data_IF_583679755355
#
_entry.id   IF_583679755355
#
_cell.length_a   1.000
_cell.length_b   1.000
_cell.length_c   1.000
_cell.angle_alpha   90.00
_cell.angle_beta   90.00
_cell.angle_gamma   90.00
#
_symmetry.space_group_name_H-M   'P 1'
#
loop_
_entity.id
_entity.type
_entity.pdbx_description
1 polymer ?
#
# COMPACT_ATOMS: atom_id res chain seq x y z
N UNK A 1 -15.52 14.17 6.28
CA UNK A 1 -14.28 13.74 5.65
C UNK A 1 -14.08 12.58 5.44
N UNK A 2 -14.34 11.90 6.63
CA UNK A 2 -14.29 10.03 7.46
C UNK A 2 -15.07 9.34 6.30
N UNK A 3 -16.30 9.44 6.46
CA UNK A 3 -17.30 9.01 4.92
C UNK A 3 -16.60 8.87 3.59
N UNK A 4 -16.19 10.19 3.26
CA UNK A 4 -15.17 10.10 1.84
C UNK A 4 -14.19 9.53 1.65
N UNK A 5 -13.47 9.09 2.34
CA UNK A 5 -11.89 8.62 2.13
C UNK A 5 -12.39 7.01 2.33
N UNK A 6 -13.98 6.85 3.12
CA UNK A 6 -14.24 5.00 3.27
C UNK A 6 -14.91 4.92 1.77
N UNK A 7 -16.04 5.58 1.31
CA UNK A 7 -15.97 5.51 0.19
C UNK A 7 -15.54 5.44 -0.77
N UNK A 8 -14.43 6.45 -1.00
CA UNK A 8 -13.12 6.24 -2.43
C UNK A 8 -12.47 4.97 -2.22
N UNK A 9 -12.61 4.86 -1.06
CA UNK A 9 -11.86 3.09 -0.65
C UNK A 9 -12.55 1.99 -1.51
N UNK A 10 -13.89 1.94 -0.90
CA UNK A 10 -14.74 0.96 -1.45
C UNK A 10 -15.06 1.06 -2.87
N UNK A 11 -15.06 2.21 -3.40
CA UNK A 11 -14.87 2.56 -4.85
C UNK A 11 -13.70 2.29 -5.73
N UNK A 12 -12.49 2.53 -5.03
CA UNK A 12 -11.29 1.99 -5.85
C UNK A 12 -10.97 0.66 -5.55
N UNK A 13 -11.87 0.10 -4.88
CA UNK A 13 -11.99 -1.34 -4.30
C UNK A 13 -12.87 -2.26 -5.48
N UNK A 14 -13.79 -1.95 -5.73
CA UNK A 14 -14.62 -2.17 -7.08
C UNK A 14 -14.13 -1.90 -8.26
N UNK A 15 -13.55 -0.57 -8.31
CA UNK A 15 -13.00 -0.27 -9.84
C UNK A 15 -12.02 -1.14 -10.25
N UNK A 16 -11.25 -1.35 -8.76
CA UNK A 16 -10.28 -2.46 -9.32
C UNK A 16 -10.29 -3.87 -9.26
N UNK A 17 -11.56 -4.28 -8.93
CA UNK A 17 -12.13 -5.65 -9.06
C UNK A 17 -12.50 -5.42 -10.86
N UNK A 18 -12.85 -4.58 -11.33
CA UNK A 18 -13.71 -4.46 -12.86
C UNK A 18 -12.62 -4.34 -13.39
N UNK A 19 -11.17 -3.59 -13.19
CA UNK A 19 -9.87 -3.63 -13.71
C UNK A 19 -9.15 -4.85 -14.10
N UNK A 20 -9.55 -5.69 -13.00
CA UNK A 20 -8.57 -7.17 -13.07
C UNK A 20 -9.87 -7.94 -13.97
N UNK A 21 -10.65 -8.09 -13.78
CA UNK A 21 -11.61 -8.78 -14.70
C UNK A 21 -11.15 -8.54 -16.28
N UNK A 22 -11.58 -7.04 -16.40
CA UNK A 22 -11.45 -6.61 -17.79
C UNK A 22 -10.13 -7.12 -18.20
N UNK A 23 -8.79 -6.89 -17.90
CA UNK A 23 -7.65 -7.46 -17.37
C UNK A 23 -7.19 -9.00 -18.16
N UNK A 24 -7.84 -9.90 -17.35
CA UNK A 24 -8.17 -10.90 -17.66
C UNK A 24 -8.89 -11.22 -18.69
N UNK A 25 -9.70 -10.54 -19.12
CA UNK A 25 -10.91 -10.55 -20.11
C UNK A 25 -10.07 -10.73 -21.39
N UNK A 26 -9.10 -9.40 -21.48
CA UNK A 26 -8.23 -8.99 -22.64
C UNK A 26 -7.38 -9.66 -22.59
N UNK A 27 -6.53 -10.43 -21.97
CA UNK A 27 -5.80 -11.41 -21.83
C UNK A 27 -6.23 -12.60 -22.29
N UNK A 28 -7.59 -12.93 -22.20
CA UNK A 28 -7.92 -14.25 -23.36
C UNK A 28 -7.92 -14.08 -24.62
N UNK A 29 -7.60 -13.02 -25.06
CA UNK A 29 -8.17 -12.90 -26.48
C UNK A 29 -6.63 -13.03 -27.07
N UNK A 30 -5.44 -13.33 -26.29
CA UNK A 30 -4.27 -14.11 -26.85
C UNK A 30 -4.13 -15.60 -27.06
N UNK A 31 -3.64 -15.84 -28.19
CA UNK A 31 -3.47 -17.23 -28.31
C UNK A 31 -2.40 -17.75 -27.36
N UNK A 32 -1.53 -17.41 -26.89
CA UNK A 32 -0.63 -17.83 -26.16
C UNK A 32 -0.90 -17.72 -25.08
N UNK A 33 -2.32 -17.34 -24.21
CA UNK A 33 -2.18 -17.04 -22.87
C UNK A 33 -2.55 -18.86 -22.12
N UNK A 34 -2.20 -18.37 -21.15
CA UNK A 34 -2.67 -19.71 -20.06
C UNK A 34 -2.85 -19.16 -18.79
N UNK A 35 -3.62 -19.66 -18.38
CA UNK A 35 -4.61 -19.05 -16.61
C UNK A 35 -3.63 -18.72 -15.49
N UNK A 36 -2.77 -19.96 -15.89
CA UNK A 36 -1.66 -20.09 -14.23
C UNK A 36 -0.70 -18.79 -14.63
N UNK A 37 -0.52 -18.54 -15.91
CA UNK A 37 0.46 -17.65 -16.16
C UNK A 37 -0.06 -16.01 -15.81
N UNK A 38 -1.17 -15.71 -16.36
CA UNK A 38 -2.11 -14.65 -15.69
C UNK A 38 -1.91 -14.28 -14.22
N UNK A 39 -2.38 -15.39 -13.49
CA UNK A 39 -2.14 -15.49 -11.69
C UNK A 39 -0.70 -15.84 -11.00
N UNK A 40 0.25 -15.96 -11.99
CA UNK A 40 1.83 -15.90 -11.86
C UNK A 40 2.23 -14.84 -11.47
N UNK A 41 1.51 -13.21 -12.27
CA UNK A 41 2.42 -12.06 -12.25
C UNK A 41 2.33 -11.42 -11.31
N UNK A 42 3.37 -10.81 -10.91
CA UNK A 42 3.81 -10.34 -8.83
C UNK A 42 2.19 -9.17 -9.40
N UNK A 43 1.95 -8.23 -10.46
CA UNK A 43 1.30 -7.30 -10.88
C UNK A 43 -0.33 -7.45 -10.25
N UNK A 44 -0.44 -8.70 -10.84
CA UNK A 44 -1.93 -9.84 -10.80
C UNK A 44 -2.02 -9.30 -9.51
N UNK A 45 -1.05 -10.49 -8.54
CA UNK A 45 -1.36 -10.82 -6.91
C UNK A 45 -1.20 -9.57 -6.38
N UNK A 46 -0.67 -8.33 -6.22
CA UNK A 46 -0.54 -7.40 -6.03
C UNK A 46 -2.18 -6.48 -5.96
N UNK A 47 -2.57 -6.50 -7.20
CA UNK A 47 -3.56 -5.72 -7.38
C UNK A 47 -4.73 -6.31 -7.11
N UNK A 48 -4.67 -7.61 -6.70
CA UNK A 48 -5.86 -8.42 -5.70
C UNK A 48 -5.80 -8.39 -3.93
N UNK A 49 -4.48 -8.12 -3.95
CA UNK A 49 -4.13 -8.10 -2.76
C UNK A 49 -4.80 -6.32 -2.24
N UNK A 50 -4.53 -5.43 -3.54
CA UNK A 50 -4.63 -3.84 -2.99
C UNK A 50 -6.60 -3.87 -3.27
N UNK A 51 -7.01 -4.43 -3.96
CA UNK A 51 -8.56 -4.77 -3.70
C UNK A 51 -8.99 -5.29 -2.45
N UNK A 52 -8.42 -5.99 -2.04
CA UNK A 52 -9.29 -6.47 -0.57
C UNK A 52 -8.72 -5.86 -0.01
N UNK A 53 -7.45 -4.91 0.33
CA UNK A 53 -7.09 -4.23 1.25
C UNK A 53 -7.59 -2.81 1.23
N UNK A 54 -7.95 -2.65 -0.12
CA UNK A 54 -8.67 -1.27 0.15
C UNK A 54 -10.33 -1.10 0.78
N UNK A 55 -10.87 -2.63 0.61
CA UNK A 55 -12.25 -2.93 1.25
C UNK A 55 -12.11 -3.20 2.41
N UNK A 56 -11.00 -3.82 3.01
CA UNK A 56 -11.31 -3.61 4.42
C UNK A 56 -11.05 -2.37 4.87
N UNK A 57 -9.78 -1.51 4.50
CA UNK A 57 -9.97 -0.26 5.23
C UNK A 57 -10.67 0.65 5.32
N UNK A 58 -11.57 0.77 3.79
CA UNK A 58 -12.81 1.58 3.62
C UNK A 58 -13.86 1.16 4.41
N UNK A 59 -14.01 -0.29 4.82
CA UNK A 59 -14.79 -0.95 5.46
C UNK A 59 -14.92 -0.57 7.59
N UNK A 60 -13.30 -0.73 7.56
CA UNK A 60 -12.85 -0.55 9.05
C UNK A 60 -13.09 1.10 9.21
N UNK A 61 -12.54 2.14 8.26
CA UNK A 61 -13.09 3.48 8.00
C UNK A 61 -14.76 3.96 8.08
N UNK A 62 -15.82 3.20 7.87
CA UNK A 62 -17.15 3.37 8.71
C UNK A 62 -17.59 2.79 10.05
N UNK A 63 -17.03 1.76 10.55
CA UNK A 63 -17.04 0.82 11.25
C UNK A 63 -16.78 1.15 12.55
N UNK A 64 -15.21 2.14 12.57
CA UNK A 64 -14.63 2.73 14.05
C UNK A 64 -13.78 3.54 13.74
N UNK A 65 -13.33 4.60 14.22
CA UNK A 65 -12.70 5.73 14.29
C UNK A 65 -11.64 6.12 14.19
N UNK A 66 -10.72 5.09 14.57
CA UNK A 66 -9.18 4.35 14.21
C UNK A 66 -8.77 3.19 13.42
N UNK A 67 -8.42 3.50 12.75
CA UNK A 67 -8.07 2.17 11.66
C UNK A 67 -6.98 1.19 12.52
N UNK A 68 -7.22 -0.28 12.55
CA UNK A 68 -6.57 -1.06 13.58
C UNK A 68 -4.75 -0.54 12.66
N UNK A 69 -4.11 -0.84 13.76
CA UNK A 69 -2.77 -0.96 13.01
C UNK A 69 -2.24 -1.71 12.56
N UNK A 70 -2.20 -3.23 12.75
CA UNK A 70 -2.12 -4.35 11.74
C UNK A 70 -2.70 -3.87 10.23
N UNK A 71 -3.89 -3.38 10.29
CA UNK A 71 -4.35 -2.81 8.91
C UNK A 71 -3.63 -1.80 8.48
N UNK A 72 -3.41 -0.79 8.86
CA UNK A 72 -2.39 -0.09 8.52
C UNK A 72 -0.90 -0.02 8.31
N UNK A 73 -0.42 -1.32 8.49
CA UNK A 73 0.91 -2.06 8.18
C UNK A 73 0.59 -2.72 7.12
N UNK A 74 -0.56 -3.66 7.15
CA UNK A 74 -0.47 -4.66 5.97
C UNK A 74 -0.68 -3.40 4.49
N UNK A 75 -1.80 -2.27 4.59
CA UNK A 75 -2.06 -1.25 3.63
C UNK A 75 -0.84 -0.08 2.82
N UNK A 76 -0.03 -0.21 3.93
CA UNK A 76 1.82 0.02 3.87
C UNK A 76 2.37 -1.09 2.64
N UNK A 77 2.01 -2.23 3.19
CA UNK A 77 3.37 -2.93 2.31
C UNK A 77 2.41 -3.19 0.87
N UNK A 78 1.10 -3.30 1.27
CA UNK A 78 0.43 -3.59 -0.40
C UNK A 78 0.16 -1.99 -1.07
N UNK A 79 0.22 -1.25 -1.10
CA UNK A 79 0.70 0.04 -1.45
C UNK A 79 2.10 0.50 -1.95
N UNK A 80 2.95 -0.34 -0.99
CA UNK A 80 4.30 -0.58 -1.73
C UNK A 80 4.43 -1.33 -3.18
N UNK A 81 3.44 -2.71 -2.91
CA UNK A 81 3.56 -3.33 -4.48
C UNK A 81 2.36 -3.06 -5.35
N UNK A 82 1.85 -2.52 -5.04
CA UNK A 82 1.26 -1.97 -6.49
C UNK A 82 1.62 -0.47 -6.89
N UNK A 83 2.27 0.43 -6.26
CA UNK A 83 2.94 1.45 -6.33
C UNK A 83 4.38 0.79 -7.35
N UNK A 84 4.95 -0.02 -7.11
CA UNK A 84 6.55 -0.99 -8.03
C UNK A 84 5.55 -1.15 -8.88
N UNK A 85 4.73 -2.42 -9.11
CA UNK A 85 4.09 -2.67 -10.07
C UNK A 85 3.76 -1.62 -10.88
N UNK A 86 3.31 -0.65 -10.84
CA UNK A 86 3.26 0.84 -11.75
C UNK A 86 4.45 0.46 -12.43
N UNK A 87 5.22 1.41 -11.46
CA UNK A 87 6.82 2.06 -12.00
C UNK A 87 7.29 0.25 -12.78
N UNK A 88 7.46 -0.35 -12.13
CA UNK A 88 8.40 -1.67 -13.10
C UNK A 88 7.47 -1.94 -14.53
N UNK A 89 5.99 -2.14 -14.51
CA UNK A 89 5.18 -1.93 -15.44
C UNK A 89 5.81 -1.06 -16.55
N UNK A 90 5.49 0.43 -16.37
CA UNK A 90 5.69 1.71 -16.95
C UNK A 90 7.18 1.37 -17.58
N UNK A 91 8.21 1.28 -16.80
CA UNK A 91 9.66 1.03 -17.61
C UNK A 91 9.84 -0.08 -18.38
N UNK A 92 9.39 -1.02 -18.05
CA UNK A 92 9.11 -2.23 -19.34
C UNK A 92 8.13 -1.50 -20.63
N UNK A 93 7.24 -1.18 -20.29
CA UNK A 93 6.36 -0.45 -21.48
C UNK A 93 7.58 0.70 -22.27
N UNK A 94 8.32 1.37 -21.44
CA UNK A 94 8.99 2.60 -22.18
C UNK A 94 10.17 1.72 -22.81
N UNK A 95 11.07 0.92 -22.34
CA UNK A 95 11.76 -0.03 -22.74
C UNK A 95 11.69 -0.91 -24.02
N UNK A 96 10.71 -1.05 -24.24
CA UNK A 96 10.08 -2.04 -25.08
C UNK A 96 9.94 -1.44 -26.15
N UNK A 97 8.96 -0.29 -26.15
CA UNK A 97 8.62 0.78 -27.34
C UNK A 97 10.13 1.24 -27.89
N UNK A 98 11.25 1.72 -27.04
CA UNK A 98 12.63 1.89 -27.41
C UNK A 98 13.28 1.21 -27.94
N UNK A 99 13.24 -0.06 -28.08
CA UNK A 99 13.78 -1.43 -28.44
C UNK A 99 12.67 -1.36 -29.78
N UNK A 100 11.48 -1.20 -30.16
CA UNK A 100 10.89 -1.13 -31.57
C UNK A 100 9.37 -2.33 -30.94
N UNK A 101 9.22 -2.31 -29.67
CA UNK A 101 8.82 -3.52 -29.55
C UNK A 101 7.23 -2.38 -28.81
N UNK A 102 6.35 -2.43 -29.74
CA UNK A 102 5.09 -1.95 -29.28
C UNK A 102 4.47 -3.07 -28.03
N UNK A 103 4.31 -2.09 -27.12
CA UNK A 103 3.15 -2.69 -25.87
C UNK A 103 2.02 -2.07 -25.89
N UNK A 104 1.09 -2.95 -26.09
CA UNK A 104 -0.14 -2.04 -26.09
C UNK A 104 -0.54 -2.11 -24.02
N UNK A 105 -1.30 -1.03 -24.16
CA UNK A 105 -1.24 -0.71 -22.58
C UNK A 105 -2.83 -0.28 -22.57
N UNK A 106 -3.96 -1.52 -22.70
CA UNK A 106 -5.56 -1.37 -22.67
C UNK A 106 -5.58 -0.59 -21.54
N UNK A 107 -6.83 -0.08 -21.15
CA UNK A 107 -7.38 0.60 -20.07
C UNK A 107 -7.60 0.15 -18.94
N UNK A 108 -7.82 -1.13 -19.08
CA UNK A 108 -7.74 -2.47 -17.76
C UNK A 108 -6.54 -1.57 -16.71
N UNK A 109 -5.13 -2.09 -17.78
CA UNK A 109 -4.00 -1.98 -17.49
C UNK A 109 -3.41 -0.81 -16.81
N UNK A 110 -4.15 0.08 -17.57
CA UNK A 110 -3.50 1.64 -16.90
C UNK A 110 -3.98 2.16 -15.70
N UNK A 111 -5.18 1.76 -15.58
CA UNK A 111 -6.28 1.73 -14.01
C UNK A 111 -5.40 1.34 -13.32
N UNK A 112 -5.30 -0.24 -13.43
CA UNK A 112 -4.36 -1.08 -12.38
C UNK A 112 -2.97 -0.63 -12.06
N UNK A 113 -2.07 -0.12 -13.16
CA UNK A 113 -0.72 0.31 -12.93
C UNK A 113 -0.40 1.54 -12.75
N UNK A 114 -1.77 2.54 -13.05
CA UNK A 114 -1.19 4.03 -12.68
C UNK A 114 -2.55 4.68 -11.87
N UNK A 115 -3.73 4.50 -12.20
CA UNK A 115 -4.86 5.35 -11.43
C UNK A 115 -4.81 4.89 -10.55
N UNK A 116 -5.30 3.31 -10.04
CA UNK A 116 -5.32 2.70 -8.62
C UNK A 116 -3.94 3.36 -7.81
N UNK A 117 -3.16 3.07 -8.23
CA UNK A 117 -1.97 3.11 -7.28
C UNK A 117 -1.62 4.84 -6.48
N UNK A 118 -1.76 5.51 -8.08
CA UNK A 118 -2.00 6.91 -7.55
C UNK A 118 -3.02 7.88 -6.76
N UNK A 119 -4.04 6.88 -6.75
CA UNK A 119 -5.85 7.41 -6.12
C UNK A 119 -5.56 6.72 -4.53
N UNK A 120 -4.54 5.52 -4.52
CA UNK A 120 -4.46 5.18 -3.01
C UNK A 120 -3.22 5.70 -2.59
N UNK A 121 -1.92 6.01 -3.23
CA UNK A 121 -0.58 6.74 -2.85
C UNK A 121 -1.66 8.09 -2.06
N UNK A 122 -2.39 8.87 -2.78
CA UNK A 122 -3.16 9.98 -2.51
C UNK A 122 -4.29 9.91 -1.10
N UNK A 123 -4.66 8.87 -1.45
CA UNK A 123 -5.61 8.04 0.46
C UNK A 123 -4.55 8.11 1.51
N UNK A 124 -3.21 7.31 1.11
CA UNK A 124 -2.47 7.29 2.24
C UNK A 124 -1.98 8.73 2.94
N UNK A 125 -1.61 9.75 2.00
CA UNK A 125 -1.04 11.24 2.46
C UNK A 125 -2.01 12.02 2.90
N UNK A 126 -3.25 11.83 2.17
CA UNK A 126 -4.49 12.80 2.72
C UNK A 126 -5.47 12.00 3.90
N UNK A 127 -6.16 10.79 3.68
CA UNK A 127 -6.38 10.49 5.00
C UNK A 127 -6.48 10.84 6.19
N UNK A 128 -7.59 11.00 7.00
CA UNK A 128 -7.14 11.61 8.83
C UNK A 128 -7.55 10.68 9.21
N UNK A 129 -7.38 10.86 10.73
CA UNK A 129 -6.90 9.66 11.16
C UNK A 129 -5.81 8.47 11.48
N UNK A 130 -5.02 8.82 10.28
CA UNK A 130 -3.99 7.99 9.65
C UNK A 130 -3.40 7.53 11.15
N UNK A 131 -2.68 6.24 11.01
CA UNK A 131 -1.94 6.19 12.38
C UNK A 131 -0.36 5.92 11.86
N UNK A 132 0.96 5.88 12.76
CA UNK A 132 2.10 6.11 12.04
C UNK A 132 2.70 4.52 11.99
N UNK A 133 2.85 4.01 11.04
CA UNK A 133 3.45 2.92 10.77
C UNK A 133 4.50 2.64 11.36
N UNK A 134 5.08 1.39 11.84
CA UNK A 134 5.95 0.97 12.70
C UNK A 134 7.16 0.99 11.24
N UNK A 135 8.63 1.27 11.65
CA UNK A 135 9.67 0.83 10.56
C UNK A 135 9.60 -0.57 10.47
N UNK A 136 9.63 -2.00 11.16
CA UNK A 136 9.33 -2.98 11.30
C UNK A 136 8.24 -3.70 10.09
N UNK A 137 7.38 -2.69 9.52
CA UNK A 137 6.76 -2.92 8.49
C UNK A 137 7.71 -3.01 7.19
N UNK A 138 8.18 -2.03 6.53
CA UNK A 138 9.22 -1.79 6.10
C UNK A 138 10.35 -3.05 5.91
N UNK A 139 10.28 -3.84 7.04
CA UNK A 139 11.69 -4.77 7.22
C UNK A 139 10.80 -6.27 6.89
N UNK A 140 9.57 -6.15 6.83
CA UNK A 140 8.59 -7.33 6.37
C UNK A 140 8.19 -6.90 4.67
N UNK A 141 8.64 -6.16 4.36
CA UNK A 141 8.12 -5.92 2.67
C UNK A 141 8.45 -6.25 1.62
N UNK A 142 9.96 -7.81 1.90
CA UNK A 142 10.39 -8.10 0.88
C UNK A 142 10.14 -9.79 1.19
N UNK A 143 9.06 -10.01 2.21
CA UNK A 143 8.56 -11.27 2.55
C UNK A 143 7.83 -11.91 1.18
N UNK A 144 6.47 -10.94 1.12
CA UNK A 144 6.22 -11.94 0.11
C UNK A 144 6.90 -11.52 -1.18
N UNK A 145 7.49 -10.29 -2.06
CA UNK A 145 8.35 -10.18 -3.02
C UNK A 145 9.56 -11.74 -3.10
N UNK A 146 9.99 -12.02 -1.96
CA UNK A 146 11.12 -13.12 -1.95
C UNK A 146 10.33 -14.86 -2.23
N UNK A 147 9.23 -14.47 -1.67
CA UNK A 147 8.19 -16.00 -1.75
C UNK A 147 7.65 -16.28 -2.90
N UNK A 148 7.29 -14.69 -3.66
CA UNK A 148 6.84 -15.33 -4.84
C UNK A 148 8.16 -15.47 -5.45
N UNK A 149 9.19 -14.41 -5.65
CA UNK A 149 10.09 -14.92 -6.71
C UNK A 149 10.52 -16.28 -6.68
N UNK A 150 10.66 -17.31 -5.48
CA UNK A 150 11.12 -18.17 -5.36
C UNK A 150 10.01 -19.20 -6.27
N UNK A 151 9.00 -18.86 -6.03
CA UNK A 151 8.02 -19.62 -6.23
C UNK A 151 8.38 -19.31 -7.89
N UNK A 152 8.30 -18.56 -8.75
CA UNK A 152 8.30 -18.10 -10.37
C UNK A 152 9.53 -18.44 -10.78
N UNK A 153 10.72 -18.94 -9.88
CA UNK A 153 11.92 -19.60 -10.42
C UNK A 153 11.80 -20.86 -10.73
N UNK A 154 11.56 -21.46 -9.47
CA UNK A 154 11.00 -22.58 -9.59
C UNK A 154 10.07 -23.07 -11.21
N UNK A 155 9.19 -22.71 -10.58
CA UNK A 155 7.51 -23.02 -12.03
C UNK A 155 8.29 -22.78 -13.53
N UNK A 156 9.50 -21.40 -13.19
CA UNK A 156 9.69 -21.18 -14.42
C UNK A 156 10.66 -21.79 -15.35
N UNK A 157 11.71 -22.44 -14.06
CA UNK A 157 12.29 -23.91 -14.97
C UNK A 157 11.86 -25.04 -14.95
N UNK A 158 10.46 -25.36 -14.46
CA UNK A 158 9.94 -26.92 -14.84
C UNK A 158 9.14 -26.49 -15.86
N UNK A 159 8.76 -25.31 -16.48
CA UNK A 159 7.75 -25.02 -17.15
C UNK A 159 8.07 -24.20 -19.02
N UNK A 160 9.34 -23.65 -18.79
CA UNK A 160 9.82 -23.09 -19.16
C UNK A 160 9.47 -21.57 -19.41
N UNK A 161 8.93 -20.90 -18.67
CA UNK A 161 8.29 -19.43 -18.66
C UNK A 161 8.44 -18.96 -17.45
N UNK A 162 8.54 -17.41 -17.75
CA UNK A 162 8.70 -16.54 -16.80
C UNK A 162 7.61 -15.21 -16.80
N UNK A 163 7.23 -14.76 -15.66
CA UNK A 163 6.81 -13.77 -16.28
C UNK A 163 7.14 -12.19 -16.63
N UNK A 164 8.45 -11.99 -16.37
CA UNK A 164 9.38 -10.99 -16.40
C UNK A 164 10.39 -11.50 -17.04
N UNK A 165 11.15 -10.80 -18.18
CA UNK A 165 12.21 -11.42 -18.89
C UNK A 165 13.54 -11.09 -17.92
N UNK A 166 13.63 -9.92 -17.13
CA UNK A 166 14.67 -10.25 -16.15
C UNK A 166 14.85 -11.23 -15.40
N UNK A 167 13.58 -12.39 -15.05
CA UNK A 167 13.64 -12.99 -14.52
C UNK A 167 13.86 -14.44 -15.15
N UNK A 168 14.46 -14.20 -16.44
CA UNK A 168 14.30 -15.12 -17.09
C UNK A 168 15.76 -15.65 -17.92
N UNK A 169 16.55 -16.48 -16.65
CA UNK A 169 18.26 -16.21 -17.09
C UNK A 169 18.63 -16.92 -18.70
N UNK A 170 17.62 -17.19 -19.92
CA UNK A 170 17.92 -17.00 -21.02
C UNK A 170 17.83 -15.76 -21.73
N UNK A 171 16.86 -14.59 -21.36
CA UNK A 171 16.49 -13.55 -21.47
C UNK A 171 18.15 -12.56 -21.07
N UNK A 172 18.71 -12.64 -20.28
CA UNK A 172 19.47 -11.74 -19.30
C UNK A 172 20.71 -12.42 -20.19
N UNK A 173 22.30 -11.14 -19.62
CA UNK A 173 23.46 -11.40 -20.35
C UNK A 173 24.39 -12.00 -18.91
N UNK A 174 23.59 -13.18 -18.85
CA UNK A 174 24.24 -13.87 -17.73
C UNK A 174 24.33 -13.66 -16.69
N UNK A 175 24.72 -14.42 -15.52
CA UNK A 175 24.16 -14.73 -14.22
C UNK A 175 24.41 -13.64 -13.04
N UNK A 176 25.41 -12.64 -13.59
CA UNK A 176 25.66 -11.39 -12.87
C UNK A 176 24.39 -10.05 -13.47
N UNK A 177 24.45 -10.45 -14.60
CA UNK A 177 22.99 -9.54 -15.18
C UNK A 177 21.87 -9.72 -14.30
N UNK A 178 21.28 -11.20 -14.36
CA UNK A 178 20.50 -11.49 -13.72
C UNK A 178 20.05 -11.03 -11.88
N UNK A 179 21.13 -11.43 -11.13
CA UNK A 179 21.42 -11.14 -9.84
C UNK A 179 21.22 -9.31 -10.05
N UNK A 180 21.62 -8.46 -10.75
CA UNK A 180 21.51 -7.28 -10.56
C UNK A 180 19.91 -6.66 -10.78
N UNK A 181 19.52 -7.01 -12.09
CA UNK A 181 17.96 -7.01 -11.90
C UNK A 181 17.26 -7.36 -10.96
N UNK A 182 17.30 -8.73 -9.55
CA UNK A 182 17.18 -8.83 -8.87
C UNK A 182 16.93 -7.94 -7.91
N UNK A 183 18.63 -7.80 -7.68
CA UNK A 183 18.80 -6.29 -6.35
C UNK A 183 18.47 -5.39 -6.63
N UNK A 184 18.42 -4.61 -7.82
CA UNK A 184 17.54 -3.21 -8.74
C UNK A 184 15.64 -3.63 -8.10
N UNK A 185 15.41 -4.40 -8.33
CA UNK A 185 13.75 -4.40 -8.21
C UNK A 185 13.89 -4.62 -6.85
N UNK A 186 14.41 -5.77 -5.63
CA UNK A 186 14.19 -5.42 -4.24
C UNK A 186 14.99 -3.80 -3.75
N UNK A 187 15.64 -3.51 -3.96
CA UNK A 187 16.10 -2.11 -3.68
C UNK A 187 15.00 -1.01 -3.81
N UNK A 188 14.38 -1.22 -4.59
CA UNK A 188 13.14 -0.34 -5.29
C UNK A 188 12.22 -0.70 -4.48
N UNK A 189 11.55 -1.81 -4.16
CA UNK A 189 10.59 -2.31 -3.35
C UNK A 189 10.60 -1.81 -1.87
N UNK A 190 12.08 -1.79 -1.38
CA UNK A 190 12.70 -1.37 0.13
C UNK A 190 12.76 -0.35 -0.44
N UNK A 191 13.07 0.75 -0.90
CA UNK A 191 12.89 1.70 -1.14
C UNK A 191 11.60 2.92 -1.28
N UNK A 192 10.80 2.06 -1.83
CA UNK A 192 9.57 2.36 -1.79
C UNK A 192 8.39 2.42 -0.43
N UNK A 193 9.09 0.94 0.15
CA UNK A 193 8.14 0.72 1.49
C UNK A 193 8.63 2.02 2.78
N UNK A 194 10.00 2.20 2.75
CA UNK A 194 10.81 3.08 3.55
C UNK A 194 10.11 4.24 3.10
N UNK A 195 9.84 4.79 1.51
CA UNK A 195 9.35 6.00 1.16
C UNK A 195 7.96 6.20 2.10
N UNK A 196 6.79 5.10 1.73
CA UNK A 196 5.23 4.88 2.64
C UNK A 196 5.54 5.01 3.49
N UNK A 197 6.45 4.20 4.36
CA UNK A 197 6.24 3.99 5.94
C UNK A 197 6.42 6.15 5.80
N UNK A 198 7.28 6.37 5.71
CA UNK A 198 7.96 7.99 6.24
C UNK A 198 7.01 8.40 5.96
N UNK A 199 5.95 8.30 4.79
CA UNK A 199 4.76 9.27 4.58
C UNK A 199 3.96 9.36 5.47
N UNK A 200 3.93 7.79 6.42
CA UNK A 200 2.50 7.73 7.04
C UNK A 200 2.94 8.45 8.52
N UNK A 201 3.64 9.25 8.48
CA UNK A 201 4.48 9.83 10.05
C UNK A 201 4.36 11.40 9.52
N UNK A 202 4.13 11.65 8.21
CA UNK A 202 3.98 13.82 8.24
C UNK A 202 2.86 13.76 8.61
N UNK A 203 2.35 14.86 9.03
CA UNK A 203 0.64 15.32 9.44
C UNK A 203 -0.07 15.74 8.09
N UNK A 204 -1.13 15.52 7.91
CA UNK A 204 -1.20 16.67 7.22
C UNK A 204 -1.42 18.19 6.82
N UNK A 205 -0.96 19.01 6.76
CA UNK A 205 -1.39 20.43 6.94
C UNK A 205 -2.67 20.82 7.16
N UNK A 206 -3.17 21.18 8.41
CA UNK A 206 -4.25 21.98 8.62
C UNK A 206 -5.16 20.69 9.99
N UNK A 207 -4.44 19.96 10.15
CA UNK A 207 -4.63 19.17 11.59
C UNK A 207 -4.54 20.50 12.45
N UNK A 208 -5.30 20.43 13.57
CA UNK A 208 -5.22 21.35 14.58
C UNK A 208 -4.40 20.81 15.26
N UNK A 209 -3.62 21.31 15.78
CA UNK A 209 -2.94 20.97 16.80
C UNK A 209 -4.07 20.29 17.72
N UNK A 210 -3.70 19.36 18.91
CA UNK A 210 -4.41 18.97 19.83
C UNK A 210 -3.93 19.96 21.08
N UNK A 211 -3.46 21.27 20.84
CA UNK A 211 -2.90 22.09 21.98
C UNK A 211 -4.52 22.94 22.11
N UNK A 212 -4.85 21.86 23.01
CA UNK A 212 -5.97 23.24 24.77
C UNK A 212 -7.05 23.69 24.03
N UNK A 213 -7.65 22.50 23.45
CA UNK A 213 -9.11 23.42 23.32
C UNK A 213 -9.65 22.95 24.89
N UNK A 214 -9.01 23.53 25.98
CA UNK A 214 -9.52 23.53 27.40
C UNK A 214 -10.95 23.87 27.01
N UNK A 215 -11.76 23.34 26.85
CA UNK A 215 -13.47 24.17 26.77
C UNK A 215 -13.54 25.14 28.01
N UNK A 216 -14.53 26.39 28.17
CA UNK A 216 -14.96 27.01 28.81
C UNK A 216 -14.72 26.47 30.67
N UNK A 217 -15.56 25.66 30.64
CA UNK A 217 -15.20 24.62 32.04
C UNK A 217 -13.75 23.90 32.17
N UNK A 218 -12.95 23.96 31.87
CA UNK A 218 -11.57 23.35 32.60
C UNK A 218 -10.92 24.57 33.49
N UNK A 219 -11.08 25.54 33.15
CA UNK A 219 -10.76 26.65 34.00
C UNK A 219 -11.42 27.01 35.74
N UNK A 220 -12.83 26.17 35.21
CA UNK A 220 -13.84 26.14 36.80
C UNK A 220 -14.14 25.02 36.98
N UNK A 221 -13.37 23.69 36.29
CA UNK A 221 -13.02 22.59 37.36
C UNK A 221 -11.24 22.94 38.19
N UNK A 222 -10.59 23.45 37.92
CA UNK A 222 -9.63 23.85 38.13
C UNK A 222 -10.02 25.06 39.53
N UNK A 223 -10.84 26.51 39.15
CA UNK A 223 -10.79 26.65 39.91
C UNK A 223 -11.76 26.32 41.43
N UNK A 224 -12.37 25.22 41.26
CA UNK A 224 -13.59 24.45 42.17
C UNK A 224 -12.75 23.60 43.02
N UNK A 225 -11.79 22.89 42.10
CA UNK A 225 -10.55 21.95 43.06
C UNK A 225 -9.72 23.14 43.74
N UNK A 226 -9.01 24.36 43.49
CA UNK A 226 -8.45 25.08 44.36
C UNK A 226 -9.16 25.57 45.79
N UNK A 227 -10.60 25.87 45.27
CA UNK A 227 -11.61 26.10 46.43
C UNK A 227 -11.86 25.16 47.52
N UNK A 228 -12.25 23.58 46.90
CA UNK A 228 -12.03 22.46 47.96
C UNK A 228 -10.98 22.23 48.54
N UNK A 229 -9.88 22.52 48.22
CA UNK A 229 -8.32 22.47 49.14
C UNK A 229 -8.58 23.40 49.72
N UNK A 230 -8.98 24.89 50.00
CA UNK A 230 -8.56 25.71 50.82
C UNK A 230 -9.72 25.37 52.21
N UNK A 231 -10.97 25.12 52.06
CA UNK A 231 -11.94 24.71 53.00
C UNK A 231 -11.59 23.45 53.26
N UNK A 232 -10.53 22.63 52.99
CA UNK A 232 -10.73 21.27 54.01
C UNK A 232 -10.10 21.76 55.64
N UNK A 233 -10.72 21.19 56.59
CA UNK A 233 -10.03 21.62 57.98
C UNK A 233 -9.50 20.83 58.51
N UNK A 234 -8.16 21.42 58.83
CA UNK A 234 -6.61 20.90 59.64
C UNK A 234 -6.83 20.07 59.87
N UNK A 235 -6.09 18.52 60.15
CA UNK A 235 -6.26 17.40 60.56
C UNK A 235 -6.33 17.68 62.07
N UNK A 236 -6.89 17.30 63.40
CA UNK A 236 -6.49 17.56 64.51
C UNK A 236 -5.74 16.76 64.82
N UNK A 237 -4.68 17.36 65.55
CA UNK A 237 -4.16 16.40 66.23
C UNK A 237 -4.50 15.94 67.69
N UNK A 238 -3.90 14.26 67.40
CA UNK A 238 -4.62 13.37 68.37
C UNK A 238 -3.31 13.33 69.31
N UNK A 239 -3.49 13.00 70.66
CA UNK A 239 -2.69 13.15 71.72
C UNK A 239 -1.88 11.99 71.94
#
# INVERSE_FOLDING_TARGET
MRKAFAILRLALAGIGVVGLVADFLYTLGFRAFQIDNFFAYFTTQSNMAGVVVLALSGLATLAREREPRWLSGVRALVLTYIVVSGIVFGLIAVEANNRGVRVDVPWSSALLHFVIPTLAVLDWILAPGRQPVRWRAALTVLGFPVVWGVITLVRGALIGWYPYFFLDPGQVDGPVAFVLYDVIVLGLISGIAAFVVALSRVRPLGAPRAAEWRGPFARLRELVSRRRSRTAPAPSARP
#
